data_IF_357006500382
#
_entry.id   IF_357006500382
#
_cell.length_a   1.000
_cell.length_b   1.000
_cell.length_c   1.000
_cell.angle_alpha   90.00
_cell.angle_beta   90.00
_cell.angle_gamma   90.00
#
_symmetry.space_group_name_H-M   'P 1'
#
loop_
_entity.id
_entity.type
_entity.pdbx_description
1 polymer ?
#
# COMPACT_ATOMS: atom_id res chain seq x y z
N UNK A 1 -1.82 30.74 30.67
CA UNK A 1 -1.90 30.94 29.48
C UNK A 1 -2.10 29.03 28.94
N UNK A 2 -3.51 29.34 28.84
CA UNK A 2 -3.63 27.36 27.97
C UNK A 2 -2.78 27.23 26.40
N UNK A 3 -1.96 26.56 26.63
CA UNK A 3 -1.12 26.49 25.80
C UNK A 3 -1.95 25.74 24.06
N UNK A 4 -1.44 26.30 22.76
CA UNK A 4 -2.13 26.23 21.77
C UNK A 4 -2.16 24.71 21.63
N UNK A 5 -3.54 23.73 21.40
CA UNK A 5 -3.21 22.66 21.50
C UNK A 5 -2.87 22.01 19.82
N UNK A 6 -2.22 21.22 19.56
CA UNK A 6 -1.62 21.14 18.76
C UNK A 6 -1.56 19.34 17.89
N UNK A 7 -1.72 19.38 16.89
CA UNK A 7 -1.52 17.76 16.56
C UNK A 7 -0.92 16.79 16.73
N UNK A 8 -1.23 15.57 17.01
CA UNK A 8 -0.24 14.31 17.90
C UNK A 8 1.03 14.67 16.67
N UNK A 9 2.08 14.13 17.35
CA UNK A 9 3.78 13.87 16.65
C UNK A 9 3.40 12.69 15.02
N UNK A 10 4.05 13.18 14.11
CA UNK A 10 3.67 12.44 12.76
C UNK A 10 2.07 12.72 12.35
N UNK A 11 1.15 13.20 12.58
CA UNK A 11 -0.17 13.53 12.45
C UNK A 11 -0.06 15.12 11.76
N UNK A 12 -0.93 15.37 10.78
CA UNK A 12 -0.73 16.63 10.23
C UNK A 12 -2.04 17.75 9.94
N UNK A 13 -2.70 18.59 9.87
CA UNK A 13 -3.56 19.56 10.03
C UNK A 13 -3.00 19.72 8.40
N UNK A 14 -4.35 19.58 7.63
CA UNK A 14 -4.01 20.31 6.15
C UNK A 14 -5.48 21.52 6.02
N UNK A 15 -4.38 22.51 6.23
CA UNK A 15 -4.98 23.91 5.66
C UNK A 15 -5.91 23.87 4.56
N UNK A 16 -6.52 24.96 3.69
CA UNK A 16 -7.29 25.04 3.00
C UNK A 16 -5.83 24.86 1.45
N UNK A 17 -5.01 25.49 1.52
CA UNK A 17 -3.72 25.35 0.47
C UNK A 17 -3.15 24.14 0.97
N UNK A 18 -2.98 23.37 1.62
CA UNK A 18 -2.47 22.18 2.04
C UNK A 18 -3.61 21.17 1.49
N UNK A 19 -4.63 21.33 1.53
CA UNK A 19 -5.75 20.69 1.14
C UNK A 19 -5.81 20.24 -0.15
N UNK A 20 -5.64 21.79 -1.10
CA UNK A 20 -5.97 21.76 -2.02
C UNK A 20 -4.78 21.01 -3.03
N UNK A 21 -3.72 21.27 -2.25
CA UNK A 21 -2.45 20.41 -2.84
C UNK A 21 -2.70 18.83 -2.86
N UNK A 22 -3.03 18.28 -1.80
CA UNK A 22 -3.81 17.32 -1.56
C UNK A 22 -4.56 16.57 -2.34
N UNK A 23 -5.56 17.02 -2.65
CA UNK A 23 -6.66 17.07 -3.89
C UNK A 23 -6.43 17.08 -4.87
N UNK A 24 -5.32 17.51 -5.78
CA UNK A 24 -4.36 17.56 -6.91
C UNK A 24 -4.06 16.23 -6.80
N UNK A 25 -3.04 15.85 -5.63
CA UNK A 25 -2.15 14.97 -5.99
C UNK A 25 -3.47 13.96 -5.87
N UNK A 26 -4.36 13.18 -5.00
CA UNK A 26 -5.61 12.82 -5.27
C UNK A 26 -6.16 12.43 -6.72
N UNK A 27 -6.41 13.23 -6.87
CA UNK A 27 -7.34 13.13 -8.05
C UNK A 27 -6.74 13.05 -9.02
N UNK A 28 -4.99 13.15 -9.35
CA UNK A 28 -4.45 12.72 -10.51
C UNK A 28 -4.38 11.15 -10.36
N UNK A 29 -4.40 10.79 -8.95
CA UNK A 29 -3.87 9.55 -9.02
C UNK A 29 -5.79 8.77 -9.41
N UNK A 30 -6.68 8.91 -9.27
CA UNK A 30 -7.93 8.81 -9.39
C UNK A 30 -7.96 8.74 -11.19
N UNK A 31 -7.44 9.96 -11.47
CA UNK A 31 -7.55 9.81 -12.79
C UNK A 31 -6.87 9.18 -13.80
N UNK A 32 -5.74 8.42 -13.38
CA UNK A 32 -4.84 7.76 -14.33
C UNK A 32 -5.19 6.39 -13.56
N UNK A 33 -5.73 5.95 -12.36
CA UNK A 33 -6.27 4.80 -11.60
C UNK A 33 -7.39 4.33 -13.26
N UNK A 34 -7.83 5.06 -13.24
CA UNK A 34 -9.25 4.79 -14.01
C UNK A 34 -9.17 5.11 -15.26
N UNK A 35 -8.47 5.61 -15.85
CA UNK A 35 -7.62 5.44 -17.65
C UNK A 35 -7.44 4.03 -17.90
N UNK A 36 -6.84 3.18 -16.43
CA UNK A 36 -6.54 1.85 -16.84
C UNK A 36 -7.43 0.83 -16.19
N UNK A 37 -8.71 1.51 -16.31
CA UNK A 37 -9.95 0.36 -15.91
C UNK A 37 -10.48 -0.14 -14.34
N UNK A 38 -9.54 0.70 -13.42
CA UNK A 38 -9.49 0.25 -11.89
C UNK A 38 -10.78 1.26 -11.52
N UNK A 39 -11.36 0.44 -10.90
CA UNK A 39 -12.66 0.68 -10.23
C UNK A 39 -12.59 1.29 -8.36
N UNK A 40 -12.40 2.38 -8.07
CA UNK A 40 -12.37 2.43 -6.87
C UNK A 40 -13.24 2.04 -5.51
N UNK A 41 -12.38 1.04 -4.75
CA UNK A 41 -12.85 0.61 -3.44
C UNK A 41 -12.58 1.69 -2.24
N UNK A 42 -12.95 1.60 -0.98
CA UNK A 42 -12.78 1.93 0.29
C UNK A 42 -12.81 0.78 1.19
N UNK A 43 -12.53 0.45 2.27
CA UNK A 43 -12.59 -0.60 3.43
C UNK A 43 -12.51 0.29 4.93
N UNK A 44 -12.90 -0.04 6.31
CA UNK A 44 -13.13 0.41 7.33
C UNK A 44 -11.26 0.93 7.39
N UNK A 45 -11.23 2.24 8.78
CA UNK A 45 -10.25 2.42 8.63
C UNK A 45 -9.93 1.76 9.94
N UNK A 46 -10.63 1.77 10.89
CA UNK A 46 -10.46 0.24 12.26
C UNK A 46 -10.66 -0.64 11.75
N UNK A 47 -9.98 -1.61 12.14
CA UNK A 47 -10.21 -2.94 11.74
C UNK A 47 -9.95 -4.28 13.11
N UNK A 48 -10.63 -5.45 12.77
CA UNK A 48 -10.35 -6.36 14.25
C UNK A 48 -8.56 -6.28 14.31
N UNK A 49 -7.61 -6.35 15.26
CA UNK A 49 -6.41 -6.76 15.28
C UNK A 49 -5.74 -8.43 14.72
N UNK A 50 -6.69 -9.52 14.75
CA UNK A 50 -6.74 -10.73 13.78
C UNK A 50 -6.45 -10.57 12.87
N UNK A 51 -7.14 -9.78 11.94
CA UNK A 51 -6.92 -9.30 10.66
C UNK A 51 -5.78 -9.51 10.47
N UNK A 52 -4.65 -8.17 11.27
CA UNK A 52 -2.94 -8.60 10.49
C UNK A 52 -2.44 -9.49 11.44
N UNK A 53 -2.83 -10.26 12.35
CA UNK A 53 -1.85 -11.41 13.30
C UNK A 53 -1.63 -12.43 12.42
N UNK A 54 -3.07 -12.57 11.38
CA UNK A 54 -2.99 -13.70 10.77
C UNK A 54 -2.22 -13.87 9.09
N UNK A 55 -2.10 -12.92 8.93
CA UNK A 55 -0.77 -12.32 7.90
C UNK A 55 0.71 -12.22 8.01
N UNK A 56 1.00 -11.96 9.27
CA UNK A 56 2.15 -11.93 9.89
C UNK A 56 2.75 -13.01 10.34
N UNK A 57 3.70 -13.87 9.33
CA UNK A 57 5.02 -14.82 9.36
C UNK A 57 5.62 -13.45 9.74
N UNK A 58 5.92 -12.40 9.90
CA UNK A 58 7.18 -11.34 10.56
C UNK A 58 6.63 -10.65 11.20
N UNK A 59 7.12 -10.36 12.46
CA UNK A 59 6.44 -9.79 13.43
C UNK A 59 6.33 -7.85 13.47
N UNK A 60 7.50 -7.60 12.31
CA UNK A 60 7.69 -5.98 12.19
C UNK A 60 6.29 -5.41 12.60
N UNK A 61 5.13 -5.31 11.35
CA UNK A 61 4.19 -4.59 11.15
C UNK A 61 3.38 -4.60 12.48
N UNK A 62 2.97 -5.88 13.47
CA UNK A 62 2.69 -5.77 14.16
C UNK A 62 3.30 -4.95 15.92
N UNK A 63 4.11 -4.40 15.63
CA UNK A 63 5.00 -3.91 16.48
C UNK A 63 4.57 -2.08 15.94
N UNK A 64 4.48 -2.17 14.69
CA UNK A 64 3.92 -0.33 14.58
C UNK A 64 2.33 -0.32 14.31
N UNK A 65 1.67 -1.45 15.09
CA UNK A 65 0.30 -0.83 14.98
C UNK A 65 -0.07 0.27 15.81
N UNK A 66 -1.17 0.36 15.55
CA UNK A 66 -2.18 1.63 16.72
C UNK A 66 -3.33 0.47 17.03
N UNK A 67 -2.92 -0.16 17.76
CA UNK A 67 -4.00 -1.09 18.39
C UNK A 67 -4.60 -0.60 19.95
N UNK A 68 -5.75 -0.79 20.38
CA UNK A 68 -6.54 -0.70 21.53
C UNK A 68 -7.76 -1.86 21.56
N UNK A 69 -8.31 -1.34 22.78
CA UNK A 69 -9.92 -2.27 22.71
C UNK A 69 -10.48 -1.21 22.60
N UNK A 70 -11.82 -1.94 22.42
CA UNK A 70 -13.08 -0.64 21.89
C UNK A 70 -13.82 -0.81 23.28
N UNK A 71 -15.21 -0.43 23.16
CA UNK A 71 -15.76 -0.13 24.38
C UNK A 71 -16.59 -1.33 24.30
N UNK A 72 -16.35 -2.37 23.34
CA UNK A 72 -17.20 -3.66 23.06
C UNK A 72 -16.18 -5.02 23.09
N UNK A 73 -14.80 -4.37 23.86
CA UNK A 73 -14.08 -5.39 24.64
C UNK A 73 -12.67 -6.35 23.19
N UNK A 74 -13.45 -5.68 21.99
CA UNK A 74 -12.62 -5.83 20.77
C UNK A 74 -11.45 -5.52 21.06
N UNK A 75 -10.25 -6.22 20.49
CA UNK A 75 -8.98 -5.41 19.86
C UNK A 75 -9.00 -5.25 18.90
N UNK A 76 -8.78 -4.24 18.38
CA UNK A 76 -9.25 -3.27 16.96
C UNK A 76 -7.94 -2.49 16.94
N UNK A 77 -7.69 -2.61 15.45
CA UNK A 77 -6.17 -1.55 15.22
C UNK A 77 -6.64 -0.75 13.95
N UNK A 78 -6.03 0.21 13.76
CA UNK A 78 -5.74 1.31 12.79
C UNK A 78 -5.43 0.53 12.03
N UNK A 79 -5.70 0.57 10.40
CA UNK A 79 -5.10 0.02 8.96
C UNK A 79 -3.68 0.48 8.57
N UNK A 80 -2.56 0.05 9.04
CA UNK A 80 -1.49 -0.16 8.60
C UNK A 80 -0.90 0.12 7.09
N UNK A 81 -1.71 -0.72 6.27
CA UNK A 81 -1.78 -1.04 4.98
C UNK A 81 -3.11 -1.31 4.50
N UNK A 82 -3.67 -1.75 2.77
CA UNK A 82 -4.41 -2.34 2.88
C UNK A 82 -4.93 -3.63 2.02
N UNK A 83 -3.82 -4.49 1.96
CA UNK A 83 -3.55 -5.48 1.57
C UNK A 83 -4.83 -6.55 2.22
N UNK A 84 -4.73 -6.69 3.68
CA UNK A 84 -5.76 -7.19 4.65
C UNK A 84 -7.11 -7.26 4.71
N UNK A 85 -7.25 -5.73 4.06
CA UNK A 85 -8.84 -5.41 4.15
C UNK A 85 -9.32 -5.89 2.89
N UNK A 86 -8.13 -5.02 1.71
CA UNK A 86 -8.74 -6.05 0.07
C UNK A 86 -8.95 -7.55 0.35
N UNK A 87 -7.98 -8.12 0.42
CA UNK A 87 -8.47 -9.27 0.78
C UNK A 87 -9.52 -10.12 1.35
N UNK A 88 -9.62 -9.45 2.85
CA UNK A 88 -11.09 -9.71 3.63
C UNK A 88 -12.74 -9.65 2.49
N UNK A 89 -12.21 -8.43 2.19
CA UNK A 89 -13.15 -7.78 1.18
C UNK A 89 -13.54 -9.10 -0.34
N UNK A 90 -12.56 -9.57 -0.55
CA UNK A 90 -12.82 -10.42 -1.79
C UNK A 90 -12.74 -11.81 -1.49
N UNK A 91 -12.29 -12.10 -0.46
CA UNK A 91 -12.98 -13.66 0.13
C UNK A 91 -14.30 -13.79 0.53
N UNK A 92 -15.69 -12.70 0.81
CA UNK A 92 -16.60 -12.49 1.38
C UNK A 92 -17.03 -12.33 -0.35
N UNK A 93 -16.85 -11.88 -0.99
CA UNK A 93 -17.42 -11.18 -2.64
C UNK A 93 -16.96 -11.78 -4.05
N UNK A 94 -15.75 -12.44 -4.01
CA UNK A 94 -15.09 -13.10 -5.30
C UNK A 94 -15.75 -13.23 -6.05
N UNK A 95 -17.06 -14.08 -6.13
CA UNK A 95 -17.77 -14.75 -6.83
C UNK A 95 -18.43 -14.11 -7.39
N UNK A 96 -18.93 -12.53 -7.13
CA UNK A 96 -19.83 -11.56 -8.01
C UNK A 96 -19.41 -11.25 -8.95
N UNK A 97 -18.06 -10.73 -8.68
CA UNK A 97 -16.93 -10.21 -9.62
C UNK A 97 -16.21 -10.97 -10.80
N UNK A 98 -15.94 -10.70 -12.26
CA UNK A 98 -15.36 -11.42 -12.96
C UNK A 98 -14.22 -10.83 -13.30
N UNK A 99 -13.42 -11.81 -13.41
CA UNK A 99 -11.94 -11.69 -13.43
C UNK A 99 -11.14 -11.28 -14.71
N UNK A 100 -10.42 -10.75 -14.52
CA UNK A 100 -9.47 -10.53 -13.34
C UNK A 100 -10.21 -8.80 -12.73
N UNK A 101 -9.86 -8.97 -11.42
CA UNK A 101 -10.77 -7.66 -10.77
C UNK A 101 -9.39 -6.57 -10.80
N UNK A 102 -9.83 -5.03 -11.20
CA UNK A 102 -8.97 -4.20 -10.77
C UNK A 102 -9.34 -3.47 -9.96
N UNK A 103 -8.89 -3.18 -8.88
CA UNK A 103 -9.16 -2.26 -8.08
C UNK A 103 -8.35 -1.34 -7.62
N UNK A 104 -8.67 -0.18 -6.77
CA UNK A 104 -7.67 0.99 -6.16
C UNK A 104 -8.73 1.90 -5.31
N UNK A 105 -7.45 2.08 -4.30
CA UNK A 105 -8.20 2.64 -3.21
C UNK A 105 -7.25 4.01 -2.72
N UNK A 106 -7.71 5.11 -2.40
CA UNK A 106 -6.66 6.09 -1.89
C UNK A 106 -7.17 6.65 -0.50
N UNK A 107 -6.58 6.01 0.22
CA UNK A 107 -6.87 6.00 1.97
C UNK A 107 -5.64 6.26 2.60
N UNK A 108 -6.13 6.87 3.83
CA UNK A 108 -5.12 7.21 5.00
C UNK A 108 -4.62 5.90 5.29
N UNK A 109 -3.42 5.53 6.30
CA UNK A 109 -2.74 4.26 6.76
C UNK A 109 -1.87 5.01 8.06
N UNK A 110 -1.91 4.07 9.11
CA UNK A 110 -1.18 4.78 10.13
C UNK A 110 -0.40 3.62 10.91
N UNK A 111 1.07 3.82 11.25
CA UNK A 111 2.06 3.45 11.63
C UNK A 111 2.77 3.89 12.55
N UNK A 112 2.62 3.17 13.66
CA UNK A 112 3.48 3.90 15.00
C UNK A 112 5.41 3.76 14.40
N UNK A 113 5.65 4.47 13.63
CA UNK A 113 7.19 4.20 13.17
C UNK A 113 7.69 5.67 14.32
N UNK A 114 9.31 4.86 13.91
CA UNK A 114 10.25 6.33 14.36
C UNK A 114 9.87 7.71 13.95
N UNK A 115 9.49 8.51 14.72
CA UNK A 115 9.84 9.74 13.35
C UNK A 115 10.93 10.13 12.59
N UNK A 116 10.63 10.26 11.41
CA UNK A 116 12.15 10.65 10.77
C UNK A 116 11.70 11.74 9.61
N UNK A 117 12.73 12.81 9.10
CA UNK A 117 12.30 13.42 7.98
C UNK A 117 11.51 12.77 6.68
N UNK A 118 10.34 13.13 5.99
CA UNK A 118 9.42 12.29 5.65
C UNK A 118 8.41 10.94 5.85
N UNK A 119 8.18 10.55 6.84
CA UNK A 119 7.67 9.30 7.66
C UNK A 119 7.24 10.03 8.83
N UNK A 120 5.48 9.76 8.22
CA UNK A 120 4.75 10.63 8.98
C UNK A 120 3.75 8.94 9.67
N UNK A 121 3.64 8.73 10.56
CA UNK A 121 2.64 8.45 11.64
C UNK A 121 1.04 8.09 10.75
N UNK A 122 0.94 9.02 10.17
CA UNK A 122 -0.42 9.06 9.35
C UNK A 122 0.02 9.54 8.14
N UNK A 123 -0.07 8.87 6.91
CA UNK A 123 0.17 9.01 5.62
C UNK A 123 -1.25 8.45 4.33
N UNK A 124 -1.13 9.08 3.36
CA UNK A 124 -1.54 8.36 2.14
C UNK A 124 -1.21 7.58 0.97
N UNK A 125 -1.64 6.59 0.53
CA UNK A 125 -1.13 5.80 -0.24
C UNK A 125 -2.50 5.51 -1.50
N UNK A 126 -1.87 5.76 -2.80
CA UNK A 126 -2.94 4.94 -3.63
C UNK A 126 -2.21 3.44 -4.01
N UNK A 127 -3.13 2.60 -4.10
CA UNK A 127 -2.92 1.00 -3.79
C UNK A 127 -4.02 0.70 -4.96
N UNK A 128 -3.18 -0.16 -5.82
CA UNK A 128 -3.61 -0.70 -7.20
C UNK A 128 -3.70 -2.32 -6.65
N UNK A 129 -4.62 -3.30 -7.03
CA UNK A 129 -5.07 -4.30 -6.80
C UNK A 129 -5.28 -4.89 -8.46
N UNK A 130 -4.62 -5.95 -8.74
CA UNK A 130 -5.12 -6.55 -9.85
C UNK A 130 -5.08 -8.21 -9.22
N UNK A 131 -6.48 -8.35 -9.38
CA UNK A 131 -6.18 -10.00 -8.75
C UNK A 131 -7.06 -10.94 -9.72
N UNK A 132 -6.47 -12.12 -10.01
CA UNK A 132 -7.16 -13.39 -11.02
C UNK A 132 -6.50 -13.37 -12.24
N UNK A 133 -5.21 -12.73 -12.41
CA UNK A 133 -4.56 -12.54 -13.73
C UNK A 133 -3.04 -13.15 -12.72
N UNK A 134 -2.34 -13.85 -13.20
CA UNK A 134 -0.63 -14.27 -13.07
C UNK A 134 -0.16 -14.30 -14.09
N UNK A 135 -0.65 -13.52 -15.12
CA UNK A 135 0.37 -13.80 -16.18
C UNK A 135 1.76 -12.04 -15.83
N UNK A 136 2.61 -12.11 -16.31
CA UNK A 136 3.64 -11.20 -16.93
C UNK A 136 2.85 -9.90 -16.99
N UNK A 137 1.86 -9.86 -18.09
CA UNK A 137 1.00 -9.08 -18.75
C UNK A 137 0.21 -8.01 -17.52
N UNK A 138 0.14 -9.12 -16.84
CA UNK A 138 -0.32 -8.57 -15.06
C UNK A 138 0.05 -7.04 -14.37
N UNK A 139 1.90 -7.88 -14.44
CA UNK A 139 2.80 -6.66 -13.33
C UNK A 139 2.76 -5.44 -14.68
N UNK A 140 3.01 -6.04 -15.94
CA UNK A 140 3.78 -4.72 -16.79
C UNK A 140 2.23 -3.80 -17.00
N UNK A 141 1.40 -4.06 -16.50
CA UNK A 141 -0.06 -3.41 -16.40
C UNK A 141 0.63 -2.48 -15.18
N UNK A 142 0.61 -2.88 -14.24
CA UNK A 142 1.00 -2.26 -12.84
C UNK A 142 2.14 -1.18 -12.78
N UNK A 143 2.87 -1.86 -13.93
CA UNK A 143 4.57 -0.92 -14.24
C UNK A 143 4.19 0.42 -15.02
N UNK A 144 3.28 0.13 -16.18
CA UNK A 144 2.67 1.04 -16.89
C UNK A 144 1.47 2.24 -16.04
N UNK A 145 0.99 1.52 -15.13
CA UNK A 145 0.17 2.48 -14.03
C UNK A 145 1.26 3.45 -13.68
N UNK A 146 1.99 3.07 -12.63
CA UNK A 146 2.80 3.92 -12.14
C UNK A 146 3.29 4.86 -12.69
N UNK A 147 4.25 4.56 -13.81
CA UNK A 147 4.65 5.25 -15.03
C UNK A 147 3.71 6.23 -15.26
N UNK A 148 2.93 5.78 -15.82
CA UNK A 148 1.80 6.86 -16.24
C UNK A 148 1.44 7.68 -15.07
N UNK A 149 1.51 7.18 -13.73
CA UNK A 149 0.96 8.02 -12.66
C UNK A 149 2.35 9.39 -12.30
N UNK A 150 3.27 8.89 -12.96
CA UNK A 150 4.70 9.57 -12.61
C UNK A 150 4.29 10.80 -13.44
N UNK A 151 4.39 10.64 -14.89
CA UNK A 151 3.89 10.96 -15.69
C UNK A 151 3.15 12.43 -15.72
N UNK A 152 1.72 11.93 -15.42
CA UNK A 152 1.09 12.83 -14.78
C UNK A 152 1.04 13.70 -14.33
N UNK A 153 2.40 13.66 -13.21
CA UNK A 153 3.20 15.00 -12.62
C UNK A 153 4.21 15.49 -12.91
N UNK A 154 4.28 15.53 -14.19
CA UNK A 154 5.09 16.04 -15.21
C UNK A 154 6.85 15.25 -15.22
N UNK A 155 6.86 14.28 -14.34
CA UNK A 155 8.35 13.81 -14.08
C UNK A 155 8.45 12.62 -15.36
N UNK A 156 9.88 12.56 -15.98
CA UNK A 156 10.23 12.03 -17.29
C UNK A 156 11.60 11.05 -16.89
N UNK A 157 12.40 10.13 -17.68
CA UNK A 157 12.83 9.41 -17.71
C UNK A 157 14.16 9.96 -16.79
N UNK A 158 14.45 10.95 -16.78
CA UNK A 158 15.81 12.52 -16.62
C UNK A 158 15.47 12.45 -14.98
N UNK A 159 13.83 12.06 -14.42
CA UNK A 159 13.57 11.93 -12.56
C UNK A 159 13.76 11.02 -12.04
N UNK A 160 13.55 10.12 -12.59
CA UNK A 160 12.70 8.68 -12.11
C UNK A 160 13.59 7.10 -12.69
N UNK A 161 14.11 6.24 -12.16
CA UNK A 161 14.03 4.97 -12.78
C UNK A 161 13.70 4.12 -11.89
N UNK A 162 13.04 3.13 -12.37
CA UNK A 162 12.16 1.81 -11.73
C UNK A 162 12.60 1.02 -12.04
N UNK A 163 13.20 0.22 -10.64
CA UNK A 163 14.24 -1.13 -10.54
C UNK A 163 12.71 -2.31 -10.27
N UNK A 164 13.11 -2.89 -11.30
CA UNK A 164 12.09 -4.11 -11.31
C UNK A 164 13.06 -5.48 -10.18
N UNK A 165 12.73 -5.92 -9.77
CA UNK A 165 12.83 -7.23 -9.08
C UNK A 165 11.72 -8.44 -9.06
N UNK A 166 12.42 -9.69 -9.73
CA UNK A 166 11.69 -11.29 -9.91
C UNK A 166 12.42 -12.28 -9.46
N UNK A 167 11.83 -12.51 -7.71
CA UNK A 167 12.32 -13.31 -6.98
C UNK A 167 12.72 -15.07 -8.19
N UNK A 168 11.71 -15.68 -8.70
CA UNK A 168 11.54 -16.68 -9.91
C UNK A 168 12.92 -15.78 -10.41
N UNK A 169 13.57 -15.42 -11.82
CA UNK A 169 14.15 -14.41 -12.28
C UNK A 169 15.65 -14.85 -11.92
N UNK A 170 16.09 -14.39 -10.21
CA UNK A 170 16.63 -14.78 -9.81
C UNK A 170 17.25 -15.98 -8.81
N UNK A 171 16.11 -16.49 -8.69
CA UNK A 171 16.24 -18.41 -8.48
C UNK A 171 16.74 -19.01 -9.80
N UNK A 172 16.16 -18.86 -10.66
CA UNK A 172 16.48 -19.57 -11.50
C UNK A 172 18.15 -19.03 -12.26
N UNK A 173 18.53 -17.93 -12.08
CA UNK A 173 19.95 -17.32 -12.58
C UNK A 173 20.55 -17.87 -11.59
N UNK A 174 20.17 -18.10 -10.34
CA UNK A 174 21.53 -18.38 -9.46
C UNK A 174 21.32 -20.22 -9.88
N UNK A 175 20.58 -20.45 -9.55
CA UNK A 175 20.53 -21.93 -10.11
C UNK A 175 21.93 -22.48 -11.51
N UNK A 176 21.38 -21.52 -12.37
CA UNK A 176 22.43 -21.48 -13.74
C UNK A 176 23.76 -21.57 -13.19
N UNK A 177 24.00 -20.90 -12.20
CA UNK A 177 25.50 -20.66 -11.26
C UNK A 177 25.52 -21.76 -10.24
N UNK A 178 24.88 -22.73 -9.86
CA UNK A 178 25.28 -23.85 -9.19
C UNK A 178 24.77 -23.26 -7.89
N UNK A 179 24.44 -22.74 -7.69
CA UNK A 179 23.56 -21.72 -6.27
C UNK A 179 22.40 -22.35 -6.12
N UNK A 180 22.18 -23.60 -5.17
CA UNK A 180 20.75 -24.22 -4.76
C UNK A 180 20.13 -23.82 -3.70
N UNK A 181 21.23 -23.29 -2.54
CA UNK A 181 20.49 -23.15 -1.33
C UNK A 181 20.22 -21.32 -1.70
N UNK A 182 18.52 -21.60 -1.28
CA UNK A 182 17.61 -20.29 -1.39
C UNK A 182 17.99 -19.45 0.02
N UNK A 183 18.39 -20.18 0.99
CA UNK A 183 18.93 -19.17 2.13
C UNK A 183 19.91 -18.36 1.93
N UNK A 184 21.24 -19.42 1.47
CA UNK A 184 22.43 -18.73 0.79
C UNK A 184 21.82 -17.71 0.25
N UNK A 185 21.50 -18.03 -1.29
CA UNK A 185 20.85 -16.72 -2.06
C UNK A 185 20.13 -15.47 -1.78
N UNK A 186 19.30 -15.88 -0.52
CA UNK A 186 18.64 -14.47 -0.45
C UNK A 186 19.65 -13.27 0.85
N UNK A 187 20.58 -14.04 1.47
CA UNK A 187 21.73 -13.27 2.40
C UNK A 187 22.94 -12.67 1.23
N UNK A 188 22.73 -13.59 0.19
CA UNK A 188 23.65 -12.62 -1.14
C UNK A 188 22.68 -11.40 -1.93
N UNK A 189 21.79 -11.16 -1.64
CA UNK A 189 21.03 -9.73 -2.16
C UNK A 189 20.64 -9.01 -1.05
#
# INVERSE_FOLDING_TARGET
MAGIMQSLPGFRDFFPAECARRNYLTGTWRRVARSFGFREYDGPTLEPLDLYRKKNSGGEILGQLFSFTDKGEREVALRPEMTPTVARMLIAKAREYRKPIKWFSIAPFFRYEKQQSGRLREFLQLNCDLVGDASPAADAELLALLIETLRAFGLTSDHIVIRVSDRRAWMEFLATQGVTDEAQACEAL
#
